data_IF_292113912083
#
_entry.id   IF_292113912083
#
_cell.length_a   1.000
_cell.length_b   1.000
_cell.length_c   1.000
_cell.angle_alpha   90.00
_cell.angle_beta   90.00
_cell.angle_gamma   90.00
#
_symmetry.space_group_name_H-M   'P 1'
#
loop_
_entity.id
_entity.type
_entity.pdbx_description
1 polymer ?
#
# COMPACT_ATOMS: atom_id res chain seq x y z
N UNK A 1 12.29 -2.77 12.52
CA UNK A 1 12.64 -1.37 13.15
C UNK A 1 12.38 -1.57 14.54
N UNK A 2 12.59 -1.20 15.36
CA UNK A 2 12.62 -1.17 17.02
C UNK A 2 12.09 0.22 17.21
N UNK A 3 10.28 0.04 17.00
CA UNK A 3 10.23 1.30 17.55
C UNK A 3 9.42 1.69 18.49
N UNK A 4 9.80 1.05 19.87
CA UNK A 4 9.19 1.29 21.07
C UNK A 4 8.31 0.72 21.34
N UNK A 5 7.30 0.56 20.60
CA UNK A 5 5.46 -0.33 20.31
C UNK A 5 5.87 -1.41 19.56
N UNK A 6 5.29 -2.64 20.18
CA UNK A 6 4.95 -3.82 19.74
C UNK A 6 3.66 -4.10 18.54
N UNK A 7 3.53 -3.06 18.44
CA UNK A 7 2.02 -2.74 17.43
C UNK A 7 2.38 -2.76 16.28
N UNK A 8 3.57 -0.98 16.61
CA UNK A 8 4.04 -0.37 15.61
C UNK A 8 5.33 -0.91 14.75
N UNK A 9 6.38 -1.82 15.61
CA UNK A 9 7.12 -2.65 15.01
C UNK A 9 6.04 -4.15 13.96
N UNK A 10 4.86 -4.61 14.45
CA UNK A 10 4.05 -5.44 13.45
C UNK A 10 4.14 -4.83 12.29
N UNK A 11 2.95 -3.60 12.53
CA UNK A 11 2.54 -2.81 10.99
C UNK A 11 3.64 -2.83 10.71
N UNK A 12 4.58 -2.06 10.90
CA UNK A 12 5.65 -1.79 9.65
C UNK A 12 6.35 -2.78 9.46
N UNK A 13 6.47 -4.34 9.96
CA UNK A 13 7.28 -5.23 9.43
C UNK A 13 6.22 -6.02 8.27
N UNK A 14 4.86 -6.01 8.32
CA UNK A 14 3.79 -6.32 7.82
C UNK A 14 3.85 -5.56 6.52
N UNK A 15 3.91 -3.71 6.65
CA UNK A 15 3.98 -2.85 5.38
C UNK A 15 4.99 -3.08 4.39
N UNK A 16 6.07 -3.60 5.09
CA UNK A 16 7.58 -3.66 4.50
C UNK A 16 7.21 -5.02 3.44
N UNK A 17 7.33 -5.97 4.05
CA UNK A 17 6.95 -7.37 3.74
C UNK A 17 6.04 -7.47 2.43
N UNK A 18 4.65 -6.54 2.73
CA UNK A 18 4.22 -6.35 1.83
C UNK A 18 4.75 -5.74 0.03
N UNK A 19 5.70 -4.29 0.85
CA UNK A 19 6.52 -3.41 -0.35
C UNK A 19 6.91 -4.17 -0.89
N UNK A 20 8.29 -5.11 -0.59
CA UNK A 20 9.03 -5.87 -1.21
C UNK A 20 8.05 -7.05 -1.56
N UNK A 21 7.63 -7.70 -1.89
CA UNK A 21 6.11 -8.57 -2.00
C UNK A 21 5.86 -7.56 -3.52
N UNK A 22 4.93 -6.25 -3.48
CA UNK A 22 4.71 -6.09 -4.84
C UNK A 22 6.04 -5.24 -5.48
N UNK A 23 6.96 -4.94 -5.44
CA UNK A 23 7.97 -4.79 -5.77
C UNK A 23 8.36 -5.97 -6.72
N UNK A 24 8.73 -7.02 -6.04
CA UNK A 24 9.06 -7.94 -6.67
C UNK A 24 8.08 -8.76 -7.55
N UNK A 25 7.22 -9.04 -7.59
CA UNK A 25 5.63 -9.22 -8.52
C UNK A 25 5.77 -8.38 -10.07
N UNK A 26 5.86 -6.78 -9.43
CA UNK A 26 5.91 -6.14 -10.90
C UNK A 26 7.09 -5.96 -11.34
N UNK A 27 8.36 -6.57 -10.86
CA UNK A 27 9.21 -6.27 -11.69
C UNK A 27 9.74 -8.20 -12.30
N UNK A 28 9.32 -8.81 -11.82
CA UNK A 28 8.66 -10.39 -12.45
C UNK A 28 7.78 -9.98 -13.64
N UNK A 29 6.66 -9.30 -13.57
CA UNK A 29 5.89 -8.85 -14.81
C UNK A 29 6.67 -8.23 -15.68
N UNK A 30 7.44 -7.17 -15.75
CA UNK A 30 8.03 -6.65 -16.03
C UNK A 30 9.21 -7.59 -16.95
N UNK A 31 9.73 -8.68 -16.76
CA UNK A 31 11.08 -9.27 -16.79
C UNK A 31 12.12 -8.90 -16.28
N UNK A 32 12.31 -8.08 -15.63
CA UNK A 32 13.06 -7.37 -14.75
C UNK A 32 13.76 -8.00 -13.49
N UNK A 33 15.14 -7.77 -13.18
CA UNK A 33 15.55 -8.58 -12.06
C UNK A 33 14.91 -7.90 -11.22
N UNK A 34 14.76 -9.05 -9.64
CA UNK A 34 14.22 -8.36 -8.24
C UNK A 34 15.39 -8.59 -7.09
N UNK A 35 15.73 -8.12 -5.93
CA UNK A 35 15.60 -8.54 -5.00
C UNK A 35 14.65 -9.29 -4.27
N UNK A 36 15.06 -10.41 -3.78
CA UNK A 36 14.03 -11.39 -2.55
C UNK A 36 13.34 -11.00 -1.45
N UNK A 37 12.36 -11.42 -1.88
CA UNK A 37 11.53 -10.91 -1.04
C UNK A 37 12.13 -11.43 0.88
N UNK A 38 11.92 -10.81 1.86
CA UNK A 38 12.33 -10.95 2.86
C UNK A 38 11.60 -12.49 3.90
N UNK A 39 12.38 -13.53 4.69
CA UNK A 39 12.20 -14.70 4.85
C UNK A 39 10.83 -14.57 5.77
N UNK A 40 10.82 -13.48 6.70
CA UNK A 40 9.30 -13.26 7.31
C UNK A 40 8.41 -12.48 6.24
N UNK A 41 8.52 -12.26 5.07
CA UNK A 41 7.10 -12.42 4.13
C UNK A 41 6.13 -13.65 4.27
N UNK A 42 4.91 -13.38 5.40
CA UNK A 42 4.19 -14.36 5.40
C UNK A 42 3.15 -14.98 3.94
N UNK A 43 2.55 -15.96 3.59
CA UNK A 43 2.01 -16.46 2.37
C UNK A 43 0.49 -15.57 1.96
N UNK A 44 0.07 -14.88 2.48
CA UNK A 44 -0.83 -14.22 2.86
C UNK A 44 -0.62 -12.61 2.23
N UNK A 45 0.64 -12.14 2.72
CA UNK A 45 0.89 -11.13 2.07
C UNK A 45 1.38 -11.11 0.79
N UNK A 46 1.66 -12.30 0.52
CA UNK A 46 2.39 -12.44 -1.05
C UNK A 46 0.95 -12.43 -1.95
N UNK A 47 0.35 -13.40 -1.58
CA UNK A 47 -1.21 -13.62 -2.00
C UNK A 47 -1.70 -12.00 -2.31
N UNK A 48 -2.10 -11.12 -1.22
CA UNK A 48 -2.56 -9.92 -1.81
C UNK A 48 -1.85 -9.39 -2.76
N UNK A 49 -0.47 -9.52 -2.47
CA UNK A 49 0.13 -8.70 -3.61
C UNK A 49 0.27 -9.00 -4.85
N UNK A 50 -0.13 -10.51 -5.36
CA UNK A 50 -0.23 -11.09 -6.13
C UNK A 50 -1.31 -10.78 -6.91
N UNK A 51 -2.63 -10.79 -5.95
CA UNK A 51 -3.79 -10.01 -6.60
C UNK A 51 -4.27 -8.72 -6.99
N UNK A 52 -3.57 -7.81 -6.23
CA UNK A 52 -3.59 -6.24 -6.81
C UNK A 52 -2.61 -5.97 -7.99
N UNK A 53 -1.41 -6.52 -8.40
CA UNK A 53 -1.16 -6.56 -9.27
C UNK A 53 -1.40 -7.12 -10.45
N UNK A 54 -2.14 -8.30 -10.63
CA UNK A 54 -2.94 -8.63 -11.27
C UNK A 54 -4.39 -8.00 -11.82
N UNK A 55 -4.71 -7.03 -11.13
CA UNK A 55 -6.13 -6.33 -11.12
C UNK A 55 -5.58 -4.81 -12.57
N UNK A 56 -6.83 -5.15 -13.58
CA UNK A 56 -7.03 -4.29 -14.47
C UNK A 56 -6.63 -3.07 -14.05
N UNK A 57 -7.39 -2.38 -13.48
CA UNK A 57 -7.82 -1.28 -13.09
C UNK A 57 -6.92 -0.89 -11.57
N UNK A 58 -5.93 0.25 -12.03
CA UNK A 58 -4.70 0.91 -11.02
C UNK A 58 -5.83 1.12 -9.52
N UNK A 59 -6.92 2.01 -9.97
CA UNK A 59 -7.96 2.56 -8.77
C UNK A 59 -8.64 1.30 -8.12
N UNK A 60 -8.75 0.04 -8.80
CA UNK A 60 -9.25 -1.19 -8.31
C UNK A 60 -8.27 -1.72 -7.36
N UNK A 61 -6.85 -1.78 -7.54
CA UNK A 61 -5.82 -2.38 -7.18
C UNK A 61 -5.37 -1.64 -5.85
N UNK A 62 -5.85 -0.08 -5.59
CA UNK A 62 -5.37 0.47 -4.27
C UNK A 62 -6.70 0.29 -3.58
N UNK A 63 -7.87 0.41 -4.07
CA UNK A 63 -8.60 0.18 -3.43
C UNK A 63 -8.82 -1.49 -2.48
N UNK A 64 -8.16 -2.33 -3.26
CA UNK A 64 -8.04 -4.11 -2.83
C UNK A 64 -7.25 -3.61 -1.09
N UNK A 65 -5.41 -3.22 -2.17
CA UNK A 65 -4.87 -2.88 -1.10
C UNK A 65 -5.24 -1.81 0.37
N UNK A 66 -5.83 -1.00 0.22
CA UNK A 66 -6.45 -0.79 1.62
C UNK A 66 -7.40 -1.11 1.86
N UNK A 67 -7.99 -2.19 1.33
CA UNK A 67 -8.81 -2.70 2.33
C UNK A 67 -8.00 -4.11 3.18
N UNK A 68 -7.27 -4.43 2.07
CA UNK A 68 -6.15 -5.58 3.01
C UNK A 68 -5.26 -4.84 4.00
N UNK A 69 -4.85 -3.64 3.79
CA UNK A 69 -4.58 -3.06 4.95
C UNK A 69 -5.23 -2.44 6.27
N UNK A 70 -6.58 -2.69 6.10
CA UNK A 70 -7.09 -1.88 6.92
C UNK A 70 -7.71 -3.65 7.36
N UNK A 71 -7.64 -4.74 6.89
CA UNK A 71 -7.63 -5.69 7.64
C UNK A 71 -6.62 -6.30 8.55
N UNK A 72 -5.29 -5.99 7.96
CA UNK A 72 -4.39 -6.25 8.85
C UNK A 72 -4.33 -5.34 10.36
N UNK A 73 -4.72 -4.12 10.15
CA UNK A 73 -5.04 -2.94 10.94
C UNK A 73 -6.08 -3.75 12.55
N UNK A 74 -6.73 -4.13 11.70
CA UNK A 74 -7.84 -5.00 12.48
C UNK A 74 -7.60 -5.73 13.37
N UNK A 75 -6.57 -7.02 12.77
CA UNK A 75 -6.11 -7.78 13.54
C UNK A 75 -4.94 -7.47 14.93
N UNK A 76 -4.48 -6.38 14.08
CA UNK A 76 -3.59 -5.95 15.10
C UNK A 76 -4.35 -5.15 16.37
N UNK A 77 -5.25 -4.93 16.49
CA UNK A 77 -6.16 -4.27 17.00
C UNK A 77 -5.62 -4.13 18.72
N UNK A 78 -5.23 -3.77 19.52
CA UNK A 78 -4.99 -3.58 20.88
C UNK A 78 -6.31 -3.78 21.82
N UNK A 79 -6.36 -4.51 22.28
CA UNK A 79 -7.35 -4.95 23.42
C UNK A 79 -7.76 -4.14 24.21
N UNK A 80 -6.88 -3.60 24.78
CA UNK A 80 -6.57 -2.60 26.21
C UNK A 80 -7.11 -1.09 25.10
N UNK A 81 -8.07 -0.61 25.54
CA UNK A 81 -9.02 1.00 24.63
C UNK A 81 -7.97 2.31 25.60
N UNK A 82 -7.56 2.02 26.35
CA UNK A 82 -6.55 3.14 27.11
C UNK A 82 -5.20 3.17 27.09
N UNK A 83 -4.87 2.15 25.92
CA UNK A 83 -3.14 1.83 25.68
C UNK A 83 -3.10 3.28 24.74
N UNK A 84 -1.78 3.27 24.39
CA UNK A 84 -0.82 4.36 23.18
C UNK A 84 -1.04 3.94 21.80
N UNK A 85 -1.05 2.20 22.15
CA UNK A 85 -1.64 1.72 20.76
C UNK A 85 -3.00 1.79 20.43
N UNK A 86 -3.96 2.30 20.76
CA UNK A 86 -5.11 2.52 20.24
C UNK A 86 -5.05 3.70 19.53
N UNK A 87 -4.15 4.78 20.13
CA UNK A 87 -3.93 6.36 18.93
C UNK A 87 -3.12 6.26 18.28
N UNK A 88 -1.91 5.15 18.38
CA UNK A 88 -1.29 4.76 16.90
C UNK A 88 -2.13 3.99 16.12
N UNK A 89 -3.17 2.65 15.90
CA UNK A 89 -3.83 2.45 15.79
C UNK A 89 -4.70 3.65 14.78
N UNK A 90 -5.79 4.49 15.61
CA UNK A 90 -6.37 5.53 14.92
C UNK A 90 -6.00 6.41 13.74
N UNK A 91 -4.42 6.68 14.55
CA UNK A 91 -3.48 7.28 13.57
C UNK A 91 -3.28 6.71 12.01
N UNK A 92 -2.77 5.75 12.59
CA UNK A 92 -2.64 4.41 11.01
C UNK A 92 -3.97 4.77 10.21
N UNK A 93 -4.76 4.78 10.96
CA UNK A 93 -6.39 4.17 10.07
C UNK A 93 -6.62 5.86 9.68
N UNK A 94 -6.84 6.59 10.09
CA UNK A 94 -6.29 8.06 9.42
C UNK A 94 -5.98 8.25 8.08
N UNK A 95 -4.52 7.96 8.32
CA UNK A 95 -3.16 8.11 7.43
C UNK A 95 -4.24 7.51 5.86
N UNK A 96 -4.54 6.31 6.13
CA UNK A 96 -4.93 5.12 5.22
C UNK A 96 -6.14 5.90 4.87
N UNK A 97 -7.51 6.52 5.78
CA UNK A 97 -8.09 7.02 4.69
C UNK A 97 -7.85 8.31 3.91
N UNK A 98 -7.04 8.99 4.25
CA UNK A 98 -6.87 9.85 3.83
C UNK A 98 -6.48 9.74 2.33
N UNK A 99 -5.12 8.67 2.46
CA UNK A 99 -4.91 8.05 1.12
C UNK A 99 -5.72 8.06 -0.06
N UNK A 100 -6.28 7.33 0.97
CA UNK A 100 -7.89 6.99 -0.15
C UNK A 100 -8.45 8.32 -0.54
N UNK A 101 -8.75 8.91 0.34
CA UNK A 101 -9.33 10.49 -0.50
C UNK A 101 -9.13 10.93 -1.26
N UNK A 102 -7.07 10.98 -1.37
CA UNK A 102 -6.75 11.48 -2.67
C UNK A 102 -6.91 10.68 -3.96
N UNK A 103 -7.10 9.47 -3.73
CA UNK A 103 -7.97 8.91 -5.47
C UNK A 103 -9.51 9.32 -5.89
N UNK A 104 -9.07 10.78 -6.17
CA UNK A 104 -10.12 11.48 -7.26
C UNK A 104 -10.11 11.56 -8.40
N UNK A 105 -11.28 10.89 -8.94
CA UNK A 105 -10.76 10.64 -10.64
C UNK A 105 -10.81 12.24 -11.80
N UNK A 106 -11.32 13.13 -10.62
CA UNK A 106 -11.32 14.25 -11.46
C UNK A 106 -9.70 14.94 -11.48
N UNK A 107 -9.28 14.83 -10.70
CA UNK A 107 -7.71 15.40 -10.30
C UNK A 107 -7.15 14.52 -11.19
N UNK A 108 -7.64 12.78 -11.48
CA UNK A 108 -6.73 11.51 -12.36
C UNK A 108 -6.94 12.25 -13.78
N UNK A 109 -7.80 12.75 -14.09
CA UNK A 109 -7.86 13.58 -15.30
C UNK A 109 -7.68 14.53 -15.92
N UNK A 110 -7.55 15.37 -15.22
CA UNK A 110 -6.76 16.37 -15.26
C UNK A 110 -5.54 16.28 -15.14
N UNK A 111 -5.02 15.49 -14.22
CA UNK A 111 -3.65 15.24 -14.59
C UNK A 111 -3.13 14.47 -15.53
N UNK A 112 -4.31 12.92 -16.28
CA UNK A 112 -3.87 12.82 -17.46
C UNK A 112 -3.87 13.87 -18.81
N UNK A 113 -4.73 14.86 -18.77
CA UNK A 113 -4.59 15.52 -19.97
C UNK A 113 -3.19 16.53 -19.62
N UNK A 114 -3.60 16.97 -18.74
CA UNK A 114 -1.77 17.82 -18.36
C UNK A 114 -0.19 16.78 -19.03
N UNK A 115 -0.40 16.00 -18.76
CA UNK A 115 0.74 15.15 -19.48
C UNK A 115 0.66 14.62 -20.58
N UNK A 116 -0.40 14.43 -21.18
CA UNK A 116 -0.80 14.58 -22.57
C UNK A 116 -0.59 15.94 -23.39
N UNK A 117 -0.76 16.85 -22.65
CA UNK A 117 -0.56 18.09 -23.69
C UNK A 117 1.33 18.77 -23.18
N UNK A 118 1.53 18.27 -22.20
CA UNK A 118 3.08 17.80 -22.07
C UNK A 118 4.11 17.09 -23.41
N UNK A 119 3.17 16.03 -23.42
CA UNK A 119 3.68 15.50 -24.84
C UNK A 119 3.62 16.05 -26.06
N UNK A 120 2.27 16.32 -26.49
CA UNK A 120 2.26 16.81 -27.48
C UNK A 120 2.33 18.48 -27.90
N UNK A 121 2.58 19.06 -26.75
CA UNK A 121 2.76 20.82 -27.16
C UNK A 121 4.15 21.14 -26.81
N UNK A 122 5.13 21.08 -27.93
CA UNK A 122 5.59 21.88 -28.83
C UNK A 122 7.13 22.31 -28.06
N UNK A 123 7.94 21.17 -28.80
CA UNK A 123 9.18 22.00 -29.49
C UNK A 123 8.80 22.75 -30.90
N UNK A 124 8.48 24.00 -30.71
CA UNK A 124 8.44 25.28 -31.64
C UNK A 124 9.89 26.05 -31.73
#
# INVERSE_FOLDING_TARGET
TDTGSHFLNEWYDKERNLRFALAQIRAQKMKKDSDQVPGSCTADILQAARTAVGMDSPLSAEQFLYEYRTGVLNNLRPYDIFSIDCVYEYGIRLMLTQRMKKFNRETGTASYHKIYDSILGEKI
#
